data_IF_159426389819
#
_entry.id   IF_159426389819
#
_cell.length_a   1.000
_cell.length_b   1.000
_cell.length_c   1.000
_cell.angle_alpha   90.00
_cell.angle_beta   90.00
_cell.angle_gamma   90.00
#
_symmetry.space_group_name_H-M   'P 1'
#
loop_
_entity.id
_entity.type
_entity.pdbx_description
1 polymer ?
#
# COMPACT_ATOMS: atom_id res chain seq x y z
N UNK A 1 18.19 -5.47 -35.68
CA UNK A 1 17.62 -4.93 -34.59
C UNK A 1 18.80 -4.00 -33.98
N UNK A 2 18.60 -2.65 -33.95
CA UNK A 2 19.41 -1.83 -33.46
C UNK A 2 20.40 -2.40 -31.76
N UNK A 3 21.40 -1.84 -31.52
CA UNK A 3 22.29 -1.92 -30.10
C UNK A 3 21.37 -1.79 -29.11
N UNK A 4 20.45 -0.63 -29.32
CA UNK A 4 19.55 -0.23 -27.98
C UNK A 4 18.93 -0.95 -28.06
N UNK A 5 18.12 -1.96 -28.64
CA UNK A 5 16.80 -3.05 -28.27
C UNK A 5 17.61 -4.26 -27.33
N UNK A 6 19.28 -4.46 -27.24
CA UNK A 6 20.11 -5.79 -26.28
C UNK A 6 20.06 -4.99 -24.79
N UNK A 7 19.89 -3.68 -24.36
CA UNK A 7 20.00 -3.22 -22.98
C UNK A 7 18.78 -3.45 -22.43
N UNK A 8 17.63 -3.18 -22.53
CA UNK A 8 16.56 -3.25 -22.02
C UNK A 8 16.70 -4.87 -20.85
N UNK A 9 16.20 -4.27 -19.38
CA UNK A 9 15.79 -5.04 -18.77
C UNK A 9 14.19 -5.16 -18.88
N UNK A 10 13.37 -6.49 -18.73
CA UNK A 10 11.80 -6.06 -18.50
C UNK A 10 11.62 -6.66 -17.12
N UNK A 11 11.02 -5.48 -16.58
CA UNK A 11 10.65 -6.40 -14.93
C UNK A 11 8.77 -6.03 -14.59
N UNK A 12 8.52 -7.39 -14.35
CA UNK A 12 7.48 -7.05 -13.56
C UNK A 12 7.49 -6.90 -11.99
N UNK A 13 6.41 -6.05 -11.28
CA UNK A 13 6.44 -5.81 -10.12
C UNK A 13 5.17 -5.92 -9.78
N UNK A 14 4.60 -6.89 -8.42
CA UNK A 14 3.16 -7.25 -8.00
C UNK A 14 3.35 -6.91 -6.34
N UNK A 15 2.51 -7.17 -6.13
CA UNK A 15 2.60 -6.28 -4.38
C UNK A 15 1.24 -6.80 -3.79
N UNK A 16 1.06 -6.56 -2.38
CA UNK A 16 -0.02 -7.54 -1.59
C UNK A 16 -1.06 -8.61 -2.12
N UNK A 17 -0.16 -9.97 -2.54
CA UNK A 17 -1.02 -10.76 -2.71
C UNK A 17 -1.67 -11.38 -1.93
N UNK A 18 -1.70 -11.13 -0.78
CA UNK A 18 -2.64 -11.76 0.59
C UNK A 18 -3.21 -13.27 0.10
N UNK A 19 -2.18 -13.70 -0.43
CA UNK A 19 -2.95 -15.10 -0.50
C UNK A 19 -3.22 -15.86 0.69
N UNK A 20 -4.75 -16.70 0.36
CA UNK A 20 -5.26 -17.35 1.43
C UNK A 20 -5.28 -18.85 0.86
N UNK A 21 -4.60 -19.79 1.36
CA UNK A 21 -4.43 -21.36 0.78
C UNK A 21 -6.25 -22.07 1.19
N UNK A 22 -6.72 -22.54 0.38
CA UNK A 22 -8.29 -22.96 0.31
C UNK A 22 -8.17 -23.78 1.82
N UNK A 23 -6.89 -24.86 1.68
CA UNK A 23 -7.19 -25.58 3.05
C UNK A 23 -6.99 -25.10 4.07
N UNK A 24 -7.23 -23.52 4.42
CA UNK A 24 -7.43 -22.92 5.60
C UNK A 24 -8.44 -22.97 6.28
N UNK A 25 -9.87 -22.92 5.19
CA UNK A 25 -11.17 -23.33 4.98
C UNK A 25 -11.58 -24.71 5.02
N UNK A 26 -11.82 -25.73 6.32
CA UNK A 26 -12.32 -26.90 6.15
C UNK A 26 -13.79 -27.18 6.36
N UNK A 27 -14.52 -26.16 6.67
CA UNK A 27 -16.25 -25.68 6.28
C UNK A 27 -16.03 -24.30 6.40
N UNK A 28 -16.96 -24.33 4.84
CA UNK A 28 -17.35 -22.89 4.95
C UNK A 28 -18.43 -22.48 6.03
N UNK A 29 -18.58 -21.42 6.98
CA UNK A 29 -19.00 -20.66 7.84
C UNK A 29 -19.22 -19.48 7.94
N UNK A 30 -19.94 -18.95 9.37
CA UNK A 30 -20.32 -17.76 9.50
C UNK A 30 -18.99 -17.47 9.92
N UNK A 31 -17.80 -17.75 10.25
CA UNK A 31 -16.59 -17.42 10.92
C UNK A 31 -15.76 -16.73 9.60
N UNK A 32 -15.54 -17.58 8.40
CA UNK A 32 -15.07 -17.37 7.29
C UNK A 32 -16.39 -15.92 6.72
N UNK A 33 -17.26 -16.34 6.55
CA UNK A 33 -18.29 -14.99 5.69
C UNK A 33 -18.12 -13.75 6.52
N UNK A 34 -18.14 -13.68 7.81
CA UNK A 34 -18.05 -12.45 8.45
C UNK A 34 -16.24 -11.87 8.36
N UNK A 35 -15.85 -12.70 7.78
CA UNK A 35 -14.48 -11.80 7.76
C UNK A 35 -14.16 -11.43 6.67
N UNK A 36 -15.05 -12.19 5.29
CA UNK A 36 -15.01 -11.35 4.25
C UNK A 36 -15.42 -10.58 3.76
N UNK A 37 -16.81 -9.87 4.46
CA UNK A 37 -17.47 -8.72 4.72
C UNK A 37 -17.15 -7.64 5.28
N UNK A 38 -15.95 -7.76 6.14
CA UNK A 38 -15.34 -7.04 6.43
C UNK A 38 -14.10 -6.48 5.93
N UNK A 39 -13.33 -7.46 5.25
CA UNK A 39 -12.34 -6.92 4.46
C UNK A 39 -12.72 -6.89 2.98
N UNK A 40 -11.61 -5.61 2.14
CA UNK A 40 -11.35 -5.37 0.78
C UNK A 40 -11.05 -6.01 0.02
N UNK A 41 -10.48 -6.86 0.38
CA UNK A 41 -9.40 -8.26 -0.45
C UNK A 41 -10.17 -9.50 -0.53
N UNK A 42 -10.06 -10.03 -2.01
CA UNK A 42 -11.23 -10.70 -2.72
C UNK A 42 -10.29 -12.37 -1.98
N UNK A 43 -10.06 -12.39 -0.67
CA UNK A 43 -9.37 -13.46 -0.55
C UNK A 43 -9.73 -15.21 -1.31
N UNK A 44 -10.97 -15.54 -1.06
CA UNK A 44 -11.42 -16.61 -1.88
C UNK A 44 -11.26 -16.36 -3.40
N UNK A 45 -11.28 -15.48 -3.66
CA UNK A 45 -10.55 -15.78 -5.57
C UNK A 45 -9.16 -15.57 -5.45
N UNK A 46 -8.46 -15.16 -4.24
CA UNK A 46 -7.12 -15.12 -4.10
C UNK A 46 -5.88 -15.87 -4.69
N UNK A 47 -6.55 -17.21 -4.34
CA UNK A 47 -5.03 -18.41 -5.26
C UNK A 47 -5.49 -18.26 -7.22
N UNK A 48 -6.89 -18.22 -7.37
CA UNK A 48 -6.81 -17.50 -9.32
C UNK A 48 -6.27 -16.73 -9.91
N UNK A 49 -6.90 -15.47 -8.42
CA UNK A 49 -6.39 -14.15 -8.93
C UNK A 49 -4.77 -14.44 -9.24
N UNK A 50 -3.54 -15.19 -8.23
CA UNK A 50 -2.34 -15.32 -8.08
C UNK A 50 -2.43 -16.31 -9.65
N UNK A 51 -2.99 -17.77 -9.75
CA UNK A 51 -2.68 -18.09 -10.99
C UNK A 51 -3.00 -17.72 -12.21
N UNK A 52 -3.43 -16.49 -12.81
CA UNK A 52 -4.26 -15.58 -13.90
C UNK A 52 -3.13 -14.46 -13.31
N UNK A 53 -2.55 -14.03 -12.54
CA UNK A 53 -1.39 -13.29 -12.80
C UNK A 53 0.48 -13.93 -12.63
N UNK A 54 0.54 -14.96 -12.44
CA UNK A 54 1.82 -15.62 -12.74
C UNK A 54 1.28 -15.97 -14.42
N UNK A 55 0.27 -16.66 -15.14
CA UNK A 55 -0.30 -16.81 -16.20
C UNK A 55 0.16 -15.29 -17.26
N UNK A 56 0.04 -14.52 -16.93
CA UNK A 56 0.25 -13.20 -17.47
C UNK A 56 1.62 -12.94 -17.49
N UNK A 57 2.49 -13.17 -16.25
CA UNK A 57 3.55 -13.12 -16.15
C UNK A 57 4.35 -13.65 -17.41
N UNK A 58 3.96 -15.49 -17.22
CA UNK A 58 4.25 -16.04 -17.99
C UNK A 58 4.31 -16.07 -19.39
N UNK A 59 3.27 -15.06 -20.09
CA UNK A 59 3.26 -15.16 -21.68
C UNK A 59 3.98 -14.18 -21.46
N UNK A 60 4.22 -12.49 -20.73
CA UNK A 60 5.23 -11.78 -21.02
C UNK A 60 6.55 -12.00 -21.05
N UNK A 61 7.20 -13.16 -20.24
CA UNK A 61 8.47 -13.54 -19.85
C UNK A 61 9.56 -12.34 -20.12
N UNK A 62 9.08 -11.54 -18.77
CA UNK A 62 10.01 -10.94 -18.45
C UNK A 62 11.34 -11.33 -17.51
N UNK A 63 12.21 -10.45 -17.72
CA UNK A 63 13.98 -10.76 -16.98
C UNK A 63 13.84 -10.76 -15.29
N UNK A 64 13.12 -9.98 -14.65
CA UNK A 64 12.91 -10.37 -13.25
C UNK A 64 11.35 -9.88 -13.28
N UNK A 65 10.98 -10.34 -11.68
CA UNK A 65 9.89 -9.80 -11.14
C UNK A 65 10.09 -9.56 -9.77
N UNK A 66 9.65 -8.70 -8.91
CA UNK A 66 9.79 -7.95 -7.57
C UNK A 66 8.40 -7.81 -7.18
N UNK A 67 8.41 -8.78 -5.78
CA UNK A 67 7.09 -9.12 -5.26
C UNK A 67 7.38 -8.05 -3.91
N UNK A 68 6.70 -6.85 -3.58
CA UNK A 68 6.87 -6.10 -3.00
C UNK A 68 6.18 -5.95 -1.34
N UNK A 69 6.06 -7.47 -0.95
CA UNK A 69 5.51 -7.94 0.26
C UNK A 69 4.38 -8.06 0.12
N UNK A 70 3.39 -8.41 1.75
CA UNK A 70 2.30 -9.03 2.06
C UNK A 70 2.09 -10.16 0.53
N UNK A 71 3.13 -11.31 1.28
CA UNK A 71 2.69 -12.22 -0.22
C UNK A 71 1.66 -13.23 0.41
N UNK A 72 1.16 -13.30 1.87
CA UNK A 72 0.57 -14.16 1.96
C UNK A 72 -0.98 -13.04 2.92
N UNK A 73 -2.32 -13.72 3.33
CA UNK A 73 -3.40 -12.83 3.93
C UNK A 73 -2.75 -12.39 5.45
N UNK A 74 -1.99 -13.62 6.39
CA UNK A 74 -2.10 -13.74 7.63
C UNK A 74 -0.99 -14.50 8.05
N UNK A 75 0.00 -14.58 7.23
CA UNK A 75 1.15 -15.31 7.04
C UNK A 75 1.36 -16.67 7.56
N UNK A 76 0.00 -17.56 6.61
CA UNK A 76 0.13 -18.86 7.24
C UNK A 76 1.17 -19.70 6.63
N UNK A 77 1.51 -20.63 7.01
CA UNK A 77 2.56 -21.46 6.27
C UNK A 77 1.87 -22.19 4.92
N UNK A 78 0.59 -22.65 5.17
CA UNK A 78 -0.03 -23.18 4.10
C UNK A 78 -0.12 -22.40 3.03
N UNK A 79 -0.56 -21.18 3.30
CA UNK A 79 -0.42 -19.72 2.49
C UNK A 79 1.01 -19.16 1.69
N UNK A 80 2.16 -19.47 2.46
CA UNK A 80 3.50 -19.19 2.09
C UNK A 80 3.84 -20.44 0.94
N UNK A 81 3.75 -21.60 1.99
CA UNK A 81 3.89 -22.66 0.54
C UNK A 81 3.00 -22.11 -0.85
N UNK A 82 1.93 -22.36 -0.86
CA UNK A 82 0.95 -22.03 -1.96
C UNK A 82 1.76 -20.82 -3.13
N UNK A 83 2.36 -19.96 -2.36
CA UNK A 83 2.90 -18.54 -2.96
C UNK A 83 4.15 -18.80 -3.74
N UNK A 84 4.86 -20.11 -2.84
CA UNK A 84 6.31 -20.17 -3.19
C UNK A 84 5.77 -21.17 -4.31
N UNK A 85 5.28 -22.10 -4.11
CA UNK A 85 5.03 -22.84 -5.08
C UNK A 85 4.54 -22.07 -6.59
N UNK A 86 4.02 -21.04 -6.93
CA UNK A 86 3.55 -20.54 -7.86
C UNK A 86 4.16 -20.12 -8.53
N UNK A 87 5.19 -18.68 -7.51
CA UNK A 87 6.45 -18.08 -8.01
C UNK A 87 7.92 -18.85 -8.04
N UNK A 88 8.12 -20.43 -7.79
CA UNK A 88 8.84 -21.44 -8.25
C UNK A 88 8.37 -21.44 -9.96
N UNK A 89 6.74 -21.38 -10.08
CA UNK A 89 6.56 -21.93 -11.31
C UNK A 89 7.70 -20.70 -12.38
N UNK A 90 7.81 -19.81 -11.91
CA UNK A 90 8.53 -18.49 -12.69
C UNK A 90 9.95 -18.62 -12.72
N UNK A 91 10.35 -18.97 -11.78
CA UNK A 91 11.65 -19.23 -11.68
C UNK A 91 11.95 -20.80 -12.56
N UNK A 92 11.28 -21.83 -13.13
CA UNK A 92 11.85 -22.89 -13.30
C UNK A 92 11.33 -22.60 -14.82
N UNK A 93 11.22 -21.55 -15.40
CA UNK A 93 10.56 -20.81 -16.90
C UNK A 93 11.99 -19.64 -17.09
N UNK A 94 13.04 -19.44 -15.78
CA UNK A 94 14.10 -18.99 -16.27
C UNK A 94 14.09 -17.13 -15.87
N UNK A 95 12.70 -16.97 -15.75
CA UNK A 95 12.75 -15.76 -14.84
C UNK A 95 12.99 -15.41 -13.31
N UNK A 96 14.21 -14.43 -13.51
CA UNK A 96 14.46 -13.81 -12.02
C UNK A 96 13.34 -13.91 -11.11
N UNK A 97 13.34 -14.04 -9.86
CA UNK A 97 11.77 -13.49 -8.87
C UNK A 97 12.88 -12.63 -7.40
N UNK A 98 12.19 -11.87 -6.81
CA UNK A 98 13.18 -11.31 -6.15
C UNK A 98 11.63 -11.13 -4.80
N UNK A 99 11.60 -11.20 -3.45
CA UNK A 99 10.97 -11.14 -2.55
C UNK A 99 11.03 -10.58 -1.96
N UNK A 100 10.37 -9.14 -1.23
CA UNK A 100 10.47 -8.76 0.30
C UNK A 100 9.13 -9.22 1.53
N UNK A 101 9.38 -9.45 2.33
CA UNK A 101 8.34 -9.75 3.49
C UNK A 101 7.10 -8.44 3.57
N UNK A 102 5.98 -8.39 3.58
CA UNK A 102 5.30 -7.64 4.70
C UNK A 102 4.76 -7.91 5.35
N UNK A 103 3.98 -6.76 6.17
CA UNK A 103 3.44 -6.72 7.91
C UNK A 103 2.86 -7.94 8.22
N UNK A 104 2.32 -8.30 7.08
CA UNK A 104 1.37 -9.74 7.04
C UNK A 104 2.19 -10.97 7.11
N UNK A 105 3.22 -11.26 6.90
CA UNK A 105 3.66 -12.72 6.15
C UNK A 105 4.59 -13.41 7.45
N UNK A 106 5.15 -12.47 8.41
CA UNK A 106 5.83 -12.89 9.70
C UNK A 106 5.59 -12.83 10.55
N UNK A 107 5.57 -14.43 11.63
CA UNK A 107 5.15 -14.48 12.76
C UNK A 107 3.95 -13.35 13.15
N UNK A 108 2.66 -13.94 12.73
CA UNK A 108 1.69 -13.11 12.72
C UNK A 108 0.64 -13.81 13.46
N UNK A 109 0.35 -13.20 14.66
CA UNK A 109 -0.85 -13.71 15.34
C UNK A 109 -1.93 -13.85 14.92
N UNK A 110 -2.60 -13.40 13.57
CA UNK A 110 -4.00 -13.30 12.93
C UNK A 110 -3.86 -14.32 11.75
N UNK A 111 -3.10 -15.32 12.04
CA UNK A 111 -3.20 -16.45 11.35
C UNK A 111 -3.86 -17.55 11.71
N UNK A 112 -5.31 -17.60 11.11
CA UNK A 112 -6.13 -18.79 11.31
C UNK A 112 -6.73 -19.59 10.43
N UNK A 113 -7.39 -20.52 10.85
CA UNK A 113 -7.88 -22.02 10.13
C UNK A 113 -9.65 -21.75 10.15
N UNK A 114 -10.43 -22.03 9.24
CA UNK A 114 -12.01 -21.41 9.30
C UNK A 114 -12.65 -22.88 9.24
N UNK A 115 -13.41 -22.93 10.22
CA UNK A 115 -14.63 -24.58 10.30
C UNK A 115 -15.27 -23.73 10.84
N UNK A 116 -16.62 -23.72 10.22
CA UNK A 116 -17.81 -23.42 10.55
C UNK A 116 -17.86 -21.91 10.62
N UNK A 117 -18.33 -22.27 12.34
CA UNK A 117 -18.97 -20.90 12.91
C UNK A 117 -17.65 -20.89 13.73
N UNK A 118 -16.60 -20.98 13.91
CA UNK A 118 -15.19 -21.24 14.45
C UNK A 118 -14.06 -20.84 13.71
N UNK A 119 -13.16 -20.34 14.70
CA UNK A 119 -11.72 -20.26 14.00
C UNK A 119 -10.46 -21.25 15.49
N UNK A 120 -9.66 -21.43 14.55
CA UNK A 120 -8.39 -22.26 14.92
C UNK A 120 -6.93 -21.41 14.51
N UNK A 121 -6.00 -21.35 15.57
CA UNK A 121 -4.85 -20.84 15.38
C UNK A 121 -4.36 -21.51 13.90
N UNK A 122 -3.62 -20.83 12.95
CA UNK A 122 -2.76 -21.36 11.74
C UNK A 122 -1.44 -21.19 12.40
N UNK A 123 -0.56 -22.47 11.93
CA UNK A 123 0.79 -22.29 11.74
C UNK A 123 1.41 -20.44 10.94
N UNK A 124 1.80 -20.02 11.46
CA UNK A 124 2.70 -19.11 11.11
C UNK A 124 4.10 -19.59 10.99
N UNK A 125 4.85 -18.63 10.38
CA UNK A 125 6.16 -18.40 10.15
C UNK A 125 7.70 -17.70 10.67
N UNK A 126 8.73 -18.66 11.02
CA UNK A 126 9.62 -17.43 11.52
C UNK A 126 9.94 -17.00 9.94
N UNK A 127 10.83 -15.52 10.15
CA UNK A 127 12.26 -15.07 9.09
C UNK A 127 13.14 -15.61 8.81
N UNK A 128 13.53 -17.11 9.25
CA UNK A 128 14.22 -18.37 9.05
C UNK A 128 13.89 -18.93 7.90
N UNK A 129 12.62 -19.49 8.59
CA UNK A 129 11.81 -19.45 7.38
C UNK A 129 10.68 -19.34 6.02
N UNK A 130 11.05 -17.98 6.50
CA UNK A 130 10.69 -17.10 4.91
C UNK A 130 11.68 -17.23 3.94
N UNK A 131 12.88 -17.38 4.70
CA UNK A 131 14.35 -16.95 3.86
C UNK A 131 14.48 -18.46 3.36
N UNK A 132 13.58 -19.76 4.02
CA UNK A 132 14.17 -20.83 3.49
C UNK A 132 13.14 -21.54 2.57
N UNK A 133 11.94 -20.48 2.14
CA UNK A 133 10.69 -20.79 1.79
C UNK A 133 11.09 -20.25 0.13
N UNK A 134 11.56 -18.92 0.44
CA UNK A 134 11.48 -17.76 -0.78
C UNK A 134 13.27 -18.06 -1.08
N UNK A 135 13.70 -19.25 -0.61
CA UNK A 135 15.28 -19.40 -1.09
C UNK A 135 16.06 -18.52 -2.33
N UNK A 136 15.38 -19.41 -3.29
CA UNK A 136 14.96 -19.21 -4.83
C UNK A 136 14.59 -18.02 -5.28
N UNK A 137 14.18 -17.16 -4.66
CA UNK A 137 13.33 -15.55 -4.71
C UNK A 137 14.14 -14.83 -4.27
N UNK A 138 15.29 -14.40 -4.00
CA UNK A 138 16.06 -13.69 -3.85
C UNK A 138 17.26 -13.61 -2.09
N UNK A 139 16.33 -15.03 -1.63
CA UNK A 139 17.85 -15.43 -0.48
C UNK A 139 18.63 -16.48 -0.38
N UNK A 140 19.22 -17.09 -1.88
CA UNK A 140 20.07 -17.58 -2.39
C UNK A 140 21.67 -17.01 -1.83
N UNK A 141 23.28 -17.71 -1.99
CA UNK A 141 23.97 -17.28 -1.96
C UNK A 141 24.61 -16.40 -2.86
N UNK A 142 23.71 -15.96 -3.97
CA UNK A 142 24.44 -14.99 -4.74
C UNK A 142 23.65 -13.77 -4.24
N UNK A 143 22.94 -12.94 -3.10
CA UNK A 143 22.47 -12.45 -2.93
C UNK A 143 23.43 -11.66 -1.37
N UNK A 144 23.53 -10.80 -1.24
CA UNK A 144 24.40 -10.57 0.01
C UNK A 144 23.40 -9.90 1.52
N UNK A 145 23.27 -10.18 2.12
CA UNK A 145 22.48 -10.39 2.85
C UNK A 145 22.41 -9.40 4.12
N UNK A 146 21.79 -8.56 4.99
CA UNK A 146 21.71 -8.20 6.09
C UNK A 146 21.75 -9.06 7.38
N UNK A 147 22.02 -8.86 8.24
CA UNK A 147 22.00 -9.56 9.47
C UNK A 147 21.29 -9.90 10.19
N UNK A 148 20.31 -8.93 10.45
CA UNK A 148 19.35 -8.36 11.38
C UNK A 148 17.65 -8.17 10.74
N UNK A 149 17.59 -8.26 9.67
CA UNK A 149 16.59 -8.40 8.99
C UNK A 149 16.84 -9.11 7.60
N UNK A 150 15.49 -9.51 7.06
CA UNK A 150 15.44 -9.81 5.59
C UNK A 150 15.82 -8.83 4.26
N UNK A 151 16.50 -7.72 4.28
CA UNK A 151 17.22 -7.14 3.78
C UNK A 151 18.09 -7.52 2.66
N UNK A 152 18.20 -7.89 1.15
CA UNK A 152 19.49 -8.13 0.98
C UNK A 152 19.68 -7.27 -0.64
N UNK A 153 20.84 -6.95 -1.00
CA UNK A 153 21.03 -6.62 -2.54
C UNK A 153 21.60 -8.16 -3.06
N UNK A 154 21.05 -7.55 -4.29
CA UNK A 154 21.00 -8.34 -5.24
C UNK A 154 21.42 -7.74 -6.82
N UNK A 155 22.59 -8.64 -7.27
CA UNK A 155 23.26 -8.05 -8.51
C UNK A 155 22.68 -8.67 -9.53
N UNK A 156 21.79 -7.91 -10.68
CA UNK A 156 21.09 -8.49 -11.49
C UNK A 156 21.60 -8.48 -12.78
N UNK A 157 22.90 -7.33 -13.15
CA UNK A 157 24.07 -8.13 -14.18
C UNK A 157 24.94 -7.16 -13.79
N UNK A 158 25.65 -6.52 -14.28
CA UNK A 158 26.93 -5.70 -14.47
C UNK A 158 26.71 -4.17 -14.24
N UNK A 159 25.30 -3.84 -14.28
CA UNK A 159 24.75 -2.63 -14.66
C UNK A 159 23.62 -1.91 -13.77
N UNK A 160 22.75 -3.34 -13.44
CA UNK A 160 21.26 -3.05 -12.29
C UNK A 160 21.76 -3.79 -11.24
N UNK A 161 21.35 -3.29 -9.97
CA UNK A 161 21.57 -3.98 -8.54
C UNK A 161 20.04 -3.44 -8.17
N UNK A 162 19.45 -4.83 -7.63
CA UNK A 162 18.27 -4.33 -7.04
C UNK A 162 19.03 -4.53 -5.43
N UNK A 163 18.40 -3.63 -3.95
CA UNK A 163 17.81 -3.76 -3.19
C UNK A 163 16.69 -3.91 -2.34
N UNK A 164 16.85 -4.61 -2.03
CA UNK A 164 15.26 -5.35 -1.31
C UNK A 164 15.44 -4.89 0.05
N UNK A 165 14.16 -4.33 0.65
CA UNK A 165 14.57 -3.83 2.06
C UNK A 165 12.85 -4.20 3.26
N UNK A 166 13.62 -5.10 4.07
CA UNK A 166 12.86 -5.37 4.95
C UNK A 166 12.82 -4.37 5.49
N UNK A 167 11.63 -3.52 6.26
CA UNK A 167 11.23 -2.97 6.88
C UNK A 167 10.51 -3.14 8.61
N UNK A 168 9.57 -4.69 8.42
CA UNK A 168 8.73 -5.12 8.53
C UNK A 168 9.25 -4.94 10.39
N UNK A 169 8.30 -4.90 11.15
CA UNK A 169 8.50 -5.10 12.49
C UNK A 169 7.86 -6.16 13.23
N UNK A 170 8.19 -7.31 12.51
CA UNK A 170 7.40 -8.66 12.62
C UNK A 170 7.81 -9.06 14.12
N UNK A 171 9.04 -8.94 14.60
CA UNK A 171 9.81 -9.25 15.95
C UNK A 171 9.10 -8.94 17.14
N UNK A 172 8.03 -7.60 16.69
CA UNK A 172 7.62 -6.73 17.82
C UNK A 172 5.78 -7.40 17.88
N UNK A 173 5.75 -8.05 16.88
CA UNK A 173 4.04 -9.10 17.15
C UNK A 173 4.25 -9.38 18.57
N UNK A 174 2.95 -9.38 19.26
CA UNK A 174 2.65 -9.97 20.63
C UNK A 174 1.98 -11.46 20.50
N UNK A 175 1.68 -12.24 21.15
CA UNK A 175 0.81 -13.37 21.00
C UNK A 175 0.32 -13.67 22.42
N UNK A 176 -0.53 -13.61 22.80
CA UNK A 176 -1.65 -14.11 24.26
C UNK A 176 -0.88 -15.75 24.41
N UNK A 177 -0.14 -16.61 23.67
CA UNK A 177 0.08 -18.20 23.29
C UNK A 177 1.48 -17.81 24.35
N UNK A 178 2.01 -16.69 24.22
CA UNK A 178 3.62 -16.54 24.28
C UNK A 178 3.68 -15.82 25.59
N UNK A 179 2.41 -15.30 26.28
CA UNK A 179 2.15 -14.47 27.70
C UNK A 179 1.95 -12.99 27.77
N UNK A 180 1.19 -12.73 26.08
CA UNK A 180 1.50 -11.30 26.08
C UNK A 180 0.09 -11.04 26.40
N UNK A 181 -0.18 -9.50 26.62
CA UNK A 181 -1.61 -8.99 27.03
C UNK A 181 -2.27 -9.54 26.18
N UNK A 182 -2.03 -9.62 24.72
CA UNK A 182 -3.00 -9.56 24.03
C UNK A 182 -2.21 -10.10 22.35
N UNK A 183 -2.97 -10.54 21.48
CA UNK A 183 -2.43 -10.53 20.12
C UNK A 183 -2.39 -9.29 19.32
N UNK A 184 -1.60 -9.27 18.29
CA UNK A 184 -1.03 -7.87 18.05
C UNK A 184 -0.71 -8.00 16.92
N UNK A 185 -0.83 -7.80 15.87
CA UNK A 185 0.27 -7.54 14.51
C UNK A 185 0.69 -6.37 14.21
N UNK A 186 2.11 -5.99 14.38
CA UNK A 186 2.31 -4.49 13.81
C UNK A 186 2.35 -3.75 12.66
N UNK A 187 1.61 -3.42 12.13
CA UNK A 187 1.14 -2.41 10.52
C UNK A 187 2.88 -2.02 10.21
N UNK A 188 2.89 -1.07 11.04
CA UNK A 188 4.20 -0.18 10.86
C UNK A 188 5.27 -0.63 10.48
N UNK A 189 6.63 0.28 9.74
CA UNK A 189 7.74 0.09 8.91
C UNK A 189 8.55 0.69 10.28
N UNK A 190 9.87 -0.23 9.97
CA UNK A 190 11.14 0.51 10.87
C UNK A 190 12.49 -0.31 10.39
N UNK A 191 13.12 0.81 10.73
CA UNK A 191 14.79 0.14 10.42
C UNK A 191 15.49 0.53 11.67
N UNK A 192 16.41 -0.41 12.35
CA UNK A 192 17.45 -0.21 13.26
C UNK A 192 18.61 0.56 12.30
N UNK A 193 19.13 1.47 13.08
CA UNK A 193 20.57 2.16 12.74
C UNK A 193 21.44 1.32 11.89
N UNK A 194 21.56 0.09 12.35
CA UNK A 194 22.67 -1.17 11.80
C UNK A 194 22.16 -1.47 10.20
N UNK A 195 20.74 -1.52 10.60
CA UNK A 195 20.45 -2.08 9.13
C UNK A 195 20.51 -0.71 8.20
N UNK A 196 20.12 0.30 8.88
CA UNK A 196 19.65 2.06 7.72
C UNK A 196 21.07 1.66 7.04
N UNK A 197 22.66 1.61 8.13
CA UNK A 197 23.72 1.93 7.39
C UNK A 197 23.99 0.89 6.63
N UNK A 198 23.57 -0.33 6.92
CA UNK A 198 23.93 -1.51 5.81
C UNK A 198 23.71 -0.97 4.39
N UNK A 199 22.15 -0.83 4.27
CA UNK A 199 21.33 -0.48 3.29
C UNK A 199 22.14 0.78 2.39
N UNK A 200 22.61 1.46 3.19
CA UNK A 200 23.10 2.49 2.20
C UNK A 200 24.77 2.29 2.08
N UNK A 201 25.17 1.47 3.22
CA UNK A 201 26.75 0.83 2.11
C UNK A 201 26.36 -0.11 1.08
N UNK A 202 25.47 -0.65 1.01
CA UNK A 202 25.36 -1.78 -0.08
C UNK A 202 24.88 -0.88 -1.40
N UNK A 203 23.79 -0.09 -1.29
CA UNK A 203 23.82 0.99 -2.57
C UNK A 203 25.10 1.97 -3.06
N UNK A 204 26.10 2.07 -1.89
CA UNK A 204 27.44 2.91 -2.41
C UNK A 204 27.77 1.78 -2.79
N UNK A 205 28.29 0.90 -2.62
CA UNK A 205 29.25 0.11 -2.71
C UNK A 205 28.62 -0.68 -4.35
N UNK A 206 27.54 -0.39 -4.83
CA UNK A 206 26.83 -0.70 -6.12
C UNK A 206 27.12 0.28 -6.94
N UNK A 207 26.73 1.44 -6.48
CA UNK A 207 27.11 3.19 -6.64
C UNK A 207 28.30 2.84 -7.70
N UNK A 208 29.59 2.71 -6.66
CA UNK A 208 31.05 2.50 -6.95
C UNK A 208 31.68 2.06 -7.92
N UNK A 209 30.66 0.77 -8.05
CA UNK A 209 30.90 -0.31 -9.10
C UNK A 209 30.14 0.27 -10.36
N UNK A 210 29.73 1.21 -10.63
CA UNK A 210 29.80 1.49 -11.89
C UNK A 210 27.27 1.19 -12.14
N UNK A 211 26.93 0.20 -11.28
CA UNK A 211 25.72 0.08 -11.47
C UNK A 211 24.53 0.97 -11.14
N UNK A 212 23.58 0.87 -11.58
CA UNK A 212 22.27 1.76 -11.18
C UNK A 212 21.75 0.68 -10.01
N UNK A 213 21.33 1.71 -9.27
CA UNK A 213 20.72 0.64 -8.01
C UNK A 213 18.94 1.06 -8.03
N UNK A 214 17.83 0.15 -8.30
CA UNK A 214 16.59 0.59 -7.49
C UNK A 214 16.48 -0.31 -6.39
N UNK A 215 15.50 0.18 -5.14
CA UNK A 215 15.30 -0.55 -4.54
C UNK A 215 13.50 -0.76 -4.41
N UNK A 216 13.42 -1.61 -3.90
CA UNK A 216 12.08 -2.80 -3.18
C UNK A 216 11.91 -2.77 -1.99
N UNK A 217 10.61 -2.48 -1.51
CA UNK A 217 10.16 -1.99 0.21
C UNK A 217 9.06 -2.01 0.38
N UNK A 218 8.20 -3.28 1.03
CA UNK A 218 6.81 -2.91 1.63
C UNK A 218 6.05 -1.89 1.88
N UNK A 219 6.57 -0.66 2.88
CA UNK A 219 6.46 0.19 3.45
C UNK A 219 6.70 1.53 2.30
N UNK A 220 5.62 2.36 2.60
CA UNK A 220 6.39 3.88 1.61
C UNK A 220 7.42 4.55 2.11
N UNK A 221 8.11 5.32 1.33
CA UNK A 221 9.16 6.20 1.45
C UNK A 221 9.10 7.31 1.62
N UNK A 222 8.04 8.04 0.10
CA UNK A 222 7.98 9.27 -0.11
C UNK A 222 6.26 9.22 0.37
N UNK A 223 5.53 10.52 0.49
CA UNK A 223 4.06 10.55 0.74
C UNK A 223 3.77 10.13 -0.77
N UNK A 224 2.34 9.67 -0.90
CA UNK A 224 1.65 9.79 -2.00
C UNK A 224 0.31 10.26 -1.99
N UNK A 225 0.43 11.17 -0.81
CA UNK A 225 -1.01 12.23 -0.48
C UNK A 225 -0.23 13.59 0.84
N UNK A 226 -1.07 14.66 0.60
CA UNK A 226 -0.34 15.51 1.27
C UNK A 226 -0.72 15.54 2.63
N UNK A 227 -0.13 14.54 3.96
CA UNK A 227 0.03 14.42 5.31
C UNK A 227 -0.13 12.77 5.25
N UNK A 228 0.56 12.59 4.31
CA UNK A 228 0.04 10.47 4.05
C UNK A 228 0.94 10.13 5.75
N UNK A 229 2.24 10.93 5.53
CA UNK A 229 3.40 10.96 7.40
C UNK A 229 2.30 11.09 8.43
N UNK A 230 1.31 11.49 8.32
CA UNK A 230 0.31 12.37 9.48
C UNK A 230 -1.05 11.30 9.86
N UNK A 231 -1.94 11.25 8.28
CA UNK A 231 -3.26 10.34 8.41
C UNK A 231 -3.10 9.12 8.00
N UNK A 232 -1.69 8.51 7.36
CA UNK A 232 -1.52 7.37 7.35
C UNK A 232 -0.02 6.86 8.09
N UNK A 233 0.19 7.30 8.54
CA UNK A 233 1.65 6.90 9.37
C UNK A 233 1.90 5.92 9.38
N UNK A 234 0.89 4.80 9.51
CA UNK A 234 1.51 3.69 9.66
C UNK A 234 1.93 3.03 8.20
N UNK A 235 1.98 3.60 7.39
CA UNK A 235 1.49 2.64 6.04
C UNK A 235 3.37 3.20 5.37
N UNK A 236 3.74 4.27 6.47
CA UNK A 236 4.81 4.78 5.77
C UNK A 236 6.36 3.99 6.92
N UNK A 237 7.94 3.77 6.55
CA UNK A 237 8.73 3.53 7.35
C UNK A 237 8.89 4.78 8.34
N UNK A 238 9.04 4.34 9.29
CA UNK A 238 9.49 5.65 10.52
C UNK A 238 10.93 5.73 10.16
N UNK A 239 10.94 7.52 9.89
CA UNK A 239 11.64 8.35 10.07
C UNK A 239 12.07 8.45 8.29
N UNK A 240 11.03 8.05 7.16
CA UNK A 240 11.15 8.13 5.94
C UNK A 240 11.79 9.16 5.36
N UNK A 241 11.36 10.38 5.82
CA UNK A 241 12.31 11.28 5.22
C UNK A 241 13.73 11.67 5.69
N UNK A 242 14.16 11.09 6.80
CA UNK A 242 15.94 10.65 7.09
C UNK A 242 16.04 9.71 5.77
N UNK A 243 15.67 8.58 5.54
CA UNK A 243 16.13 7.45 5.38
C UNK A 243 16.20 7.79 3.78
N UNK A 244 15.01 8.34 3.15
CA UNK A 244 14.43 8.96 1.70
C UNK A 244 15.96 9.60 1.17
N UNK A 245 16.47 10.73 1.94
CA UNK A 245 17.52 11.28 1.84
C UNK A 245 19.06 10.40 1.61
N UNK A 246 19.64 9.64 3.07
CA UNK A 246 20.56 8.75 2.57
C UNK A 246 20.33 7.64 1.43
N UNK A 247 19.56 7.41 1.57
CA UNK A 247 18.71 6.41 -0.15
C UNK A 247 19.57 7.56 -1.31
N UNK A 248 18.90 8.48 -1.73
CA UNK A 248 19.57 9.34 -2.33
C UNK A 248 21.37 9.67 -2.75
N UNK A 249 21.48 10.43 -1.56
CA UNK A 249 23.12 10.35 -1.53
C UNK A 249 23.78 8.89 -2.10
N UNK A 250 22.99 7.80 -1.31
CA UNK A 250 23.75 6.29 -1.99
C UNK A 250 23.19 6.12 -3.48
N UNK A 251 22.91 6.94 -4.20
CA UNK A 251 22.70 6.56 -5.16
C UNK A 251 21.42 5.96 -6.00
N UNK A 252 20.26 5.48 -4.60
CA UNK A 252 18.95 5.17 -4.99
C UNK A 252 18.17 6.50 -5.32
N UNK A 253 17.35 6.22 -6.81
CA UNK A 253 16.35 6.94 -7.46
C UNK A 253 15.33 7.24 -7.40
N UNK A 254 15.11 5.29 -7.42
CA UNK A 254 14.05 4.74 -7.61
C UNK A 254 13.64 3.78 -6.56
N UNK A 255 12.04 3.65 -6.18
CA UNK A 255 11.89 2.60 -5.43
C UNK A 255 10.66 1.87 -5.46
N UNK A 256 10.33 1.04 -5.69
CA UNK A 256 8.73 0.15 -5.52
C UNK A 256 8.39 -0.41 -4.08
N UNK A 257 6.96 -0.15 -3.93
CA UNK A 257 6.30 -0.52 -2.62
C UNK A 257 4.99 -1.11 -2.85
N UNK A 258 4.00 -1.12 -1.66
CA UNK A 258 3.13 -1.47 -1.77
C UNK A 258 2.01 -1.09 -0.77
N UNK A 259 1.41 -1.93 0.35
CA UNK A 259 1.52 -1.71 1.62
C UNK A 259 -0.34 -0.64 1.72
N UNK A 260 -0.14 0.37 0.98
CA UNK A 260 -1.44 1.26 1.23
C UNK A 260 -2.62 0.51 0.39
N UNK A 261 -2.14 -0.17 -0.53
CA UNK A 261 -2.80 -0.62 -1.78
C UNK A 261 -3.54 0.04 -2.73
N UNK A 262 -2.69 1.38 -3.10
CA UNK A 262 -2.91 2.28 -4.14
C UNK A 262 -1.86 1.79 -5.21
N UNK A 263 -2.32 2.48 -6.44
CA UNK A 263 -1.46 2.35 -7.79
C UNK A 263 -1.08 3.94 -7.94
N UNK A 264 -0.09 4.53 -7.84
CA UNK A 264 0.55 5.80 -7.91
C UNK A 264 1.56 5.87 -7.47
N UNK A 265 2.35 6.98 -8.35
CA UNK A 265 3.89 7.18 -8.62
C UNK A 265 3.60 8.83 -7.89
N UNK A 266 4.53 8.52 -6.55
CA UNK A 266 5.16 9.72 -5.99
C UNK A 266 6.98 10.19 -6.41
N UNK A 267 6.83 11.63 -6.28
CA UNK A 267 8.13 11.78 -6.46
C UNK A 267 8.59 13.21 -4.90
N UNK A 268 9.52 12.80 -4.66
CA UNK A 268 10.19 13.92 -4.03
C UNK A 268 11.55 14.36 -4.19
N UNK A 269 11.88 15.74 -3.94
CA UNK A 269 12.80 16.77 -4.29
C UNK A 269 13.88 16.89 -3.42
N UNK A 270 15.35 16.78 -3.18
CA UNK A 270 16.22 17.51 -2.49
C UNK A 270 17.30 17.87 -3.30
N UNK A 271 18.13 18.70 -2.10
CA UNK A 271 19.77 19.08 -3.14
C UNK A 271 20.28 18.17 -3.50
N UNK A 272 20.31 16.78 -2.98
CA UNK A 272 20.73 15.74 -2.99
C UNK A 272 20.66 14.75 -4.64
N UNK A 273 19.09 15.06 -4.95
CA UNK A 273 18.76 14.87 -5.24
C UNK A 273 17.09 14.43 -6.05
N UNK A 274 16.70 13.05 -6.46
CA UNK A 274 14.90 13.22 -6.53
C UNK A 274 15.09 11.42 -6.20
N UNK A 275 14.30 11.41 -5.19
CA UNK A 275 13.03 9.85 -5.06
C UNK A 275 12.08 10.13 -5.88
N UNK A 276 11.85 8.61 -6.75
CA UNK A 276 10.34 8.16 -7.09
C UNK A 276 10.34 6.98 -6.51
N UNK A 277 8.84 7.21 -5.62
CA UNK A 277 8.26 6.17 -5.21
C UNK A 277 7.13 5.56 -6.36
N UNK A 278 7.08 4.18 -6.40
CA UNK A 278 6.01 3.60 -7.44
C UNK A 278 5.42 2.47 -6.59
N UNK A 279 4.26 2.81 -6.01
CA UNK A 279 3.14 1.89 -5.36
C UNK A 279 2.69 1.11 -6.14
N UNK A 280 2.52 0.03 -6.21
CA UNK A 280 1.83 -1.01 -6.61
C UNK A 280 0.79 -1.42 -5.72
N UNK A 281 -0.52 -1.04 -6.74
CA UNK A 281 -1.70 -1.63 -5.71
C UNK A 281 -2.11 -3.02 -5.54
N UNK A 282 -2.98 -3.79 -4.86
CA UNK A 282 -2.74 -4.83 -3.85
C UNK A 282 -3.54 -5.67 -5.02
N UNK A 283 -2.72 -7.03 -5.54
CA UNK A 283 -3.16 -7.94 -6.86
C UNK A 283 -4.55 -8.16 -6.25
N UNK A 284 -4.68 -8.48 -5.24
CA UNK A 284 -6.03 -9.53 -4.89
C UNK A 284 -7.54 -8.04 -4.36
N UNK A 285 -7.24 -6.54 -4.55
CA UNK A 285 -7.91 -5.57 -4.14
C UNK A 285 -8.48 -4.67 -5.58
N UNK A 286 -9.22 -4.46 -5.90
CA UNK A 286 -9.53 -3.93 -6.96
C UNK A 286 -8.79 -2.79 -6.78
N UNK A 287 -7.93 -2.10 -8.26
CA UNK A 287 -8.37 -2.78 -9.59
C UNK A 287 -7.47 -3.95 -10.09
N UNK A 288 -6.87 -4.69 -8.99
CA UNK A 288 -6.21 -6.11 -9.11
C UNK A 288 -5.43 -5.57 -10.01
N UNK A 289 -4.26 -4.22 -10.14
CA UNK A 289 -3.08 -3.96 -11.23
C UNK A 289 -1.99 -4.73 -10.54
N UNK A 290 -0.99 -4.61 -11.42
CA UNK A 290 0.78 -4.98 -11.32
C UNK A 290 1.31 -4.05 -12.12
N UNK A 291 2.09 -3.91 -12.52
CA UNK A 291 3.20 -3.04 -13.57
C UNK A 291 4.04 -3.80 -13.95
N UNK A 292 4.67 -2.98 -15.65
CA UNK A 292 5.57 -3.92 -16.68
C UNK A 292 6.46 -2.24 -16.56
N UNK A 293 7.29 -2.87 -16.14
CA UNK A 293 8.57 -1.54 -16.33
C UNK A 293 10.27 -2.12 -17.40
N UNK A 294 10.29 -1.35 -18.59
CA UNK A 294 11.44 -1.42 -19.29
C UNK A 294 12.38 -0.89 -18.73
N UNK A 295 13.45 -1.10 -18.04
CA UNK A 295 14.32 -0.82 -17.39
C UNK A 295 15.61 -0.30 -18.60
N UNK A 296 15.98 0.32 -18.61
CA UNK A 296 17.46 0.89 -19.62
C UNK A 296 18.73 1.39 -18.12
N UNK A 297 19.45 0.60 -17.93
CA UNK A 297 20.48 0.92 -17.20
C UNK A 297 21.18 2.08 -17.66
N UNK A 298 21.49 2.40 -18.91
CA UNK A 298 22.48 3.08 -19.80
C UNK A 298 22.16 4.25 -19.92
N UNK A 299 20.72 4.28 -19.87
CA UNK A 299 20.53 6.13 -20.09
C UNK A 299 19.44 6.12 -19.00
N UNK A 300 19.53 5.44 -17.72
CA UNK A 300 19.04 6.01 -16.60
C UNK A 300 17.64 5.86 -16.86
N UNK A 301 16.68 5.32 -17.48
CA UNK A 301 15.43 5.40 -17.72
C UNK A 301 14.25 4.14 -17.52
N UNK A 302 13.69 4.17 -16.71
CA UNK A 302 12.48 3.40 -16.50
C UNK A 302 11.42 3.97 -17.32
N UNK A 303 10.34 2.76 -18.02
CA UNK A 303 9.68 3.32 -18.82
C UNK A 303 8.36 2.09 -17.84
N UNK A 304 7.45 2.71 -17.70
CA UNK A 304 6.58 2.15 -16.05
C UNK A 304 5.04 1.87 -17.36
N UNK A 305 4.16 0.72 -17.13
CA UNK A 305 3.02 0.60 -17.94
C UNK A 305 2.46 -0.45 -17.00
N UNK A 306 1.11 0.42 -16.50
CA UNK A 306 0.35 -0.68 -15.41
C UNK A 306 -0.65 -1.44 -16.07
N UNK A 307 -1.09 -2.45 -16.20
CA UNK A 307 -2.14 -3.56 -16.17
C UNK A 307 -3.16 -4.31 -15.02
N UNK A 308 -3.55 -4.83 -15.30
CA UNK A 308 -5.29 -5.73 -14.45
C UNK A 308 -5.24 -6.51 -14.87
N UNK A 309 -6.03 -7.58 -13.90
CA UNK A 309 -6.01 -8.26 -14.06
C UNK A 309 -7.89 -8.60 -14.17
N UNK A 310 -8.39 -8.58 -15.09
CA UNK A 310 -9.42 -7.96 -15.14
C UNK A 310 -10.86 -9.08 -15.89
N UNK A 311 -10.52 -10.12 -15.89
CA UNK A 311 -10.58 -11.58 -15.50
C UNK A 311 -10.28 -12.74 -15.39
N UNK A 312 -11.37 -13.82 -14.72
CA UNK A 312 -10.57 -14.68 -14.19
C UNK A 312 -11.06 -15.91 -14.83
N UNK A 313 -10.52 -17.53 -15.27
CA UNK A 313 -11.12 -18.21 -15.64
C UNK A 313 -12.65 -19.08 -15.49
N UNK A 314 -12.86 -18.98 -14.04
CA UNK A 314 -13.87 -19.54 -13.70
C UNK A 314 -14.95 -17.84 -13.30
N UNK A 315 -14.19 -16.42 -13.40
CA UNK A 315 -15.22 -15.48 -13.48
C UNK A 315 -14.80 -14.97 -14.70
N UNK A 316 -15.38 -14.69 -15.98
CA UNK A 316 -14.87 -13.96 -17.33
C UNK A 316 -15.71 -12.18 -17.08
N UNK A 317 -16.25 -12.10 -15.91
CA UNK A 317 -16.70 -10.79 -15.50
C UNK A 317 -15.87 -10.11 -14.18
N UNK A 318 -14.93 -10.50 -13.56
CA UNK A 318 -14.36 -10.55 -12.59
C UNK A 318 -14.36 -8.84 -12.16
N UNK A 319 -13.45 -7.99 -13.06
CA UNK A 319 -13.02 -6.86 -13.04
C UNK A 319 -14.20 -5.76 -12.72
N UNK A 320 -15.52 -6.43 -13.46
CA UNK A 320 -16.50 -5.82 -12.96
C UNK A 320 -17.26 -5.99 -11.47
N UNK A 321 -17.05 -7.27 -11.19
CA UNK A 321 -17.63 -7.50 -10.23
C UNK A 321 -16.15 -6.94 -8.37
N UNK A 322 -15.41 -7.26 -9.28
CA UNK A 322 -14.20 -6.82 -7.94
C UNK A 322 -14.65 -5.11 -7.66
N UNK A 323 -14.78 -4.84 -8.69
CA UNK A 323 -14.90 -3.08 -8.60
C UNK A 323 -16.66 -2.71 -7.87
N UNK A 324 -17.53 -3.48 -8.01
CA UNK A 324 -18.87 -3.81 -7.31
C UNK A 324 -18.94 -3.72 -5.54
N UNK A 325 -17.65 -5.41 -5.63
CA UNK A 325 -16.95 -5.34 -4.13
C UNK A 325 -16.40 -4.00 -3.19
N UNK A 326 -15.81 -4.19 -3.84
CA UNK A 326 -14.81 -2.57 -3.34
C UNK A 326 -15.82 -1.37 -3.54
N UNK A 327 -17.02 -1.00 -4.22
CA UNK A 327 -17.86 0.09 -4.07
C UNK A 327 -18.92 -0.03 -2.89
N UNK A 328 -18.95 -1.78 -2.86
CA UNK A 328 -19.93 -2.16 -2.08
C UNK A 328 -18.83 -1.91 -0.19
N UNK A 329 -17.90 -2.43 -0.29
CA UNK A 329 -17.09 -1.67 1.25
C UNK A 329 -16.77 -0.36 1.62
N UNK A 330 -17.12 0.26 0.66
CA UNK A 330 -16.64 2.17 0.84
C UNK A 330 -17.45 2.66 2.55
N UNK A 331 -18.85 1.89 2.89
CA UNK A 331 -19.16 2.14 3.74
C UNK A 331 -18.15 1.99 4.86
N UNK A 332 -17.90 0.67 4.66
CA UNK A 332 -17.12 -0.11 6.00
C UNK A 332 -16.24 0.29 6.06
N UNK A 333 -15.31 0.73 5.57
CA UNK A 333 -13.54 2.06 5.29
C UNK A 333 -14.15 2.95 5.48
N UNK A 334 -15.05 3.98 5.11
CA UNK A 334 -15.80 5.04 6.36
C UNK A 334 -15.41 4.98 7.96
N UNK A 335 -16.53 3.47 8.21
CA UNK A 335 -16.60 3.24 9.76
C UNK A 335 -15.49 2.69 9.99
N UNK A 336 -14.59 2.04 9.19
CA UNK A 336 -13.57 1.77 10.04
C UNK A 336 -12.06 2.86 10.29
N UNK A 337 -12.01 3.85 9.45
CA UNK A 337 -11.29 4.83 9.74
C UNK A 337 -11.88 5.80 10.81
N UNK A 338 -13.16 6.20 10.74
CA UNK A 338 -13.81 6.76 12.01
C UNK A 338 -13.51 6.25 13.17
N UNK A 339 -13.70 4.52 13.24
CA UNK A 339 -13.83 4.11 14.74
C UNK A 339 -12.11 3.98 15.25
N UNK A 340 -11.25 4.43 13.97
CA UNK A 340 -9.73 4.23 14.31
C UNK A 340 -9.22 5.77 14.76
N UNK A 341 -9.65 6.32 14.35
CA UNK A 341 -9.49 7.90 14.70
C UNK A 341 -10.25 8.02 15.97
N UNK A 342 -11.08 7.35 16.29
CA UNK A 342 -12.86 8.07 17.50
C UNK A 342 -11.69 8.69 18.29
N UNK A 343 -11.01 8.26 19.21
CA UNK A 343 -10.71 8.69 20.18
C UNK A 343 -9.76 10.16 20.29
N UNK A 344 -8.68 10.54 18.89
CA UNK A 344 -9.01 11.65 18.92
C UNK A 344 -9.99 12.99 18.49
N UNK A 345 -10.85 12.61 17.64
CA UNK A 345 -11.66 12.88 17.20
C UNK A 345 -12.60 13.39 17.96
N UNK A 346 -13.16 12.59 19.45
CA UNK A 346 -13.90 12.69 20.42
C UNK A 346 -13.12 13.48 21.72
N UNK A 347 -11.71 13.32 21.69
CA UNK A 347 -11.38 14.46 22.07
C UNK A 347 -10.67 15.82 21.69
N UNK A 348 -11.14 15.88 20.56
CA UNK A 348 -10.87 17.34 19.73
C UNK A 348 -12.39 17.87 20.14
N UNK A 349 -13.41 17.15 19.99
CA UNK A 349 -14.27 17.61 20.05
C UNK A 349 -14.82 17.94 21.57
N UNK A 350 -14.35 17.14 23.03
CA UNK A 350 -14.37 17.79 23.81
C UNK A 350 -13.51 18.97 24.50
N UNK A 351 -12.14 19.21 24.03
CA UNK A 351 -11.79 20.42 24.43
C UNK A 351 -12.32 21.40 23.88
N UNK A 352 -12.82 21.32 22.27
CA UNK A 352 -13.52 22.14 21.62
C UNK A 352 -14.56 22.71 22.42
N UNK A 353 -15.51 21.58 23.12
CA UNK A 353 -16.51 21.80 23.66
C UNK A 353 -16.34 22.51 25.37
N UNK A 354 -15.27 22.31 25.67
CA UNK A 354 -14.54 23.14 26.87
C UNK A 354 -14.68 24.16 26.81
N UNK A 355 -13.79 25.10 25.97
CA UNK A 355 -13.08 26.02 25.37
C UNK A 355 -14.51 27.12 24.87
N UNK A 356 -15.76 26.34 24.66
CA UNK A 356 -16.70 27.20 23.57
C UNK A 356 -18.21 26.34 24.14
N UNK A 357 -17.95 26.81 25.34
CA UNK A 357 -19.86 25.86 25.86
C UNK A 357 -21.38 26.22 25.28
N UNK A 358 -20.56 27.95 25.13
CA UNK A 358 -22.05 28.72 24.34
C UNK A 358 -22.18 28.17 23.04
N UNK A 359 -21.34 28.40 22.32
CA UNK A 359 -21.28 27.56 20.92
C UNK A 359 -22.30 26.32 21.11
N UNK A 360 -21.61 25.46 21.82
CA UNK A 360 -22.06 23.62 21.27
C UNK A 360 -22.92 23.69 21.98
N UNK A 361 -24.13 24.44 22.32
CA UNK A 361 -25.47 24.34 22.77
C UNK A 361 -26.27 24.18 21.47
N UNK A 362 -25.64 24.89 20.23
CA UNK A 362 -26.38 24.96 19.15
C UNK A 362 -25.73 24.20 18.44
N UNK A 363 -24.71 22.98 19.04
CA UNK A 363 -24.12 22.09 17.83
C UNK A 363 -24.43 20.60 18.05
N UNK A 364 -25.65 19.68 17.56
CA UNK A 364 -26.07 18.26 17.33
C UNK A 364 -25.09 17.66 16.97
N UNK A 365 -23.52 17.02 17.32
CA UNK A 365 -22.75 16.45 16.40
C UNK A 365 -23.32 14.94 17.46
N UNK A 366 -23.07 13.42 16.33
CA UNK A 366 -23.07 12.52 17.16
C UNK A 366 -22.33 12.16 18.22
N UNK A 367 -22.16 11.35 19.39
CA UNK A 367 -20.94 11.09 19.90
C UNK A 367 -20.66 9.49 20.13
N UNK A 368 -21.06 9.10 18.79
CA UNK A 368 -20.23 7.82 18.76
C UNK A 368 -19.90 7.85 17.41
N UNK A 369 -18.66 6.67 16.99
CA UNK A 369 -17.98 6.80 15.63
C UNK A 369 -19.12 6.57 14.40
N UNK A 370 -19.69 5.00 14.76
CA UNK A 370 -21.02 5.09 13.93
C UNK A 370 -21.94 6.14 13.66
N UNK A 371 -22.28 6.96 14.47
CA UNK A 371 -22.89 7.94 14.15
C UNK A 371 -22.57 8.97 13.04
N UNK A 372 -21.71 9.49 13.56
CA UNK A 372 -20.52 10.28 12.81
C UNK A 372 -20.42 9.91 11.16
N UNK A 373 -19.95 8.36 10.89
CA UNK A 373 -19.89 7.85 10.00
C UNK A 373 -21.29 7.71 9.48
N UNK A 374 -22.18 7.53 9.82
CA UNK A 374 -23.80 7.31 9.40
C UNK A 374 -24.20 8.79 8.83
N UNK A 375 -23.46 9.98 9.79
CA UNK A 375 -23.67 11.54 9.08
C UNK A 375 -23.16 11.89 8.23
N UNK A 376 -21.60 11.66 7.77
CA UNK A 376 -20.71 11.96 6.95
C UNK A 376 -21.29 11.44 6.06
N UNK A 377 -21.37 9.61 5.65
CA UNK A 377 -21.90 8.59 4.55
C UNK A 377 -23.23 9.30 3.87
N UNK A 378 -24.69 9.78 4.72
CA UNK A 378 -25.68 10.38 4.40
C UNK A 378 -25.50 11.80 3.44
N UNK A 379 -24.59 12.67 3.63
CA UNK A 379 -24.20 14.17 2.72
C UNK A 379 -23.61 13.63 2.21
N UNK A 380 -22.56 12.70 1.98
CA UNK A 380 -20.81 12.45 0.96
C UNK A 380 -20.89 10.91 0.78
N UNK A 381 -21.37 9.80 0.63
CA UNK A 381 -21.84 8.85 0.39
C UNK A 381 -21.16 8.81 -1.25
N UNK A 382 -21.98 9.46 -2.45
CA UNK A 382 -21.66 9.86 -3.91
C UNK A 382 -20.30 9.73 -4.26
N UNK A 383 -20.15 11.34 -3.61
CA UNK A 383 -18.60 12.36 -3.45
C UNK A 383 -17.41 10.47 -3.01
N UNK A 384 -17.73 10.69 -1.89
CA UNK A 384 -16.69 9.95 -1.54
C UNK A 384 -16.44 8.30 -2.10
N UNK A 385 -17.36 7.90 -2.33
CA UNK A 385 -17.08 6.91 -3.89
C UNK A 385 -16.19 7.13 -4.60
N UNK A 386 -17.23 7.85 -5.49
CA UNK A 386 -16.15 8.95 -6.78
C UNK A 386 -15.08 8.84 -6.23
N UNK A 387 -14.48 9.53 -5.17
CA UNK A 387 -13.24 9.48 -4.79
C UNK A 387 -12.37 8.60 -4.25
N UNK A 388 -13.03 7.64 -4.04
CA UNK A 388 -11.99 6.17 -3.24
C UNK A 388 -12.01 5.39 -4.59
N UNK A 389 -12.76 5.03 -6.05
CA UNK A 389 -12.34 4.90 -7.23
C UNK A 389 -11.61 5.22 -7.46
N UNK A 390 -11.63 6.78 -7.80
CA UNK A 390 -10.41 7.46 -8.80
C UNK A 390 -9.05 7.26 -7.70
N UNK A 391 -8.99 7.14 -6.43
CA UNK A 391 -7.60 6.79 -5.61
C UNK A 391 -7.29 5.30 -5.45
N UNK A 392 -8.04 4.33 -6.09
CA UNK A 392 -7.76 3.07 -6.40
C UNK A 392 -7.14 3.10 -7.47
N UNK A 393 -8.27 3.73 -8.86
CA UNK A 393 -7.21 3.16 -10.54
C UNK A 393 -6.21 3.47 -10.76
N UNK A 394 -5.39 4.78 -9.63
CA UNK A 394 -4.41 5.67 -10.01
C UNK A 394 -5.87 6.77 -11.16
N UNK A 395 -5.11 8.20 -10.65
CA UNK A 395 -6.13 9.07 -10.63
C UNK A 395 -5.96 9.83 -12.18
N UNK A 396 -6.12 8.75 -13.39
CA UNK A 396 -5.90 9.35 -14.57
C UNK A 396 -7.02 8.77 -15.23
N UNK A 397 -7.73 9.44 -16.20
CA UNK A 397 -9.02 9.09 -16.95
C UNK A 397 -10.25 9.80 -16.66
N UNK A 398 -10.68 10.99 -16.36
CA UNK A 398 -11.82 11.39 -16.88
C UNK A 398 -13.06 12.10 -15.57
N UNK A 399 -12.38 12.11 -14.57
CA UNK A 399 -13.43 13.15 -13.76
C UNK A 399 -12.83 14.73 -13.20
N UNK A 400 -13.66 15.22 -13.45
CA UNK A 400 -13.36 16.55 -13.15
C UNK A 400 -13.16 16.90 -11.70
N UNK A 401 -12.04 16.43 -11.44
CA UNK A 401 -11.32 16.03 -10.21
C UNK A 401 -11.89 17.44 -9.17
N UNK A 402 -11.79 18.51 -9.67
CA UNK A 402 -11.88 20.32 -9.09
C UNK A 402 -13.22 19.96 -8.68
N UNK A 403 -14.16 19.61 -9.55
CA UNK A 403 -15.46 19.35 -9.23
C UNK A 403 -15.67 18.19 -8.45
N UNK A 404 -15.18 17.21 -8.21
CA UNK A 404 -15.57 16.50 -7.37
C UNK A 404 -15.03 16.85 -5.61
N UNK A 405 -13.48 17.58 -5.56
CA UNK A 405 -13.18 18.18 -4.72
C UNK A 405 -14.60 19.32 -4.39
N UNK A 406 -14.85 20.14 -4.81
CA UNK A 406 -16.22 21.26 -4.70
C UNK A 406 -17.29 20.40 -4.20
N UNK A 407 -17.75 19.20 -4.50
CA UNK A 407 -18.68 18.20 -3.96
C UNK A 407 -18.54 18.10 -2.70
N UNK A 408 -17.16 17.47 -2.61
CA UNK A 408 -16.75 16.81 -0.83
C UNK A 408 -17.67 18.12 -0.22
N UNK A 409 -16.39 19.18 -0.27
CA UNK A 409 -16.53 20.18 0.67
C UNK A 409 -17.87 20.84 0.50
N UNK A 410 -18.90 20.89 -0.63
CA UNK A 410 -20.13 20.97 -0.29
C UNK A 410 -21.18 20.12 0.79
N UNK A 411 -20.64 18.94 0.31
CA UNK A 411 -20.84 17.68 1.12
C UNK A 411 -20.88 17.86 2.66
N UNK A 412 -19.74 18.53 3.23
CA UNK A 412 -19.53 19.28 4.34
C UNK A 412 -19.51 19.78 4.69
N UNK A 413 -20.34 20.95 3.70
CA UNK A 413 -21.35 22.55 4.04
C UNK A 413 -22.61 21.69 4.76
N UNK A 414 -23.47 20.49 4.01
CA UNK A 414 -24.46 19.70 4.51
C UNK A 414 -24.41 19.04 5.79
N UNK A 415 -23.55 18.98 6.03
CA UNK A 415 -23.40 17.97 7.60
C UNK A 415 -23.57 19.29 8.55
N UNK A 416 -22.52 20.04 8.72
CA UNK A 416 -22.30 21.34 9.04
C UNK A 416 -24.45 21.80 9.23
N UNK A 417 -24.58 21.97 8.35
CA UNK A 417 -25.99 22.32 8.49
C UNK A 417 -27.17 21.67 9.17
N UNK A 418 -27.03 20.54 8.92
CA UNK A 418 -27.64 19.39 9.74
C UNK A 418 -27.15 19.30 11.64
N UNK A 419 -25.94 19.74 12.01
CA UNK A 419 -25.39 19.40 13.13
C UNK A 419 -25.56 21.09 13.98
N UNK A 420 -25.15 21.64 12.90
CA UNK A 420 -25.63 23.36 13.87
C UNK A 420 -26.69 23.67 13.89
N UNK A 421 -27.43 24.44 14.84
CA UNK A 421 -28.52 25.24 15.00
C UNK A 421 -28.73 26.59 14.72
N UNK A 422 -30.00 27.02 14.09
CA UNK A 422 -30.22 28.48 14.41
C UNK A 422 -29.18 29.07 13.94
N UNK A 423 -29.16 30.58 15.00
CA UNK A 423 -28.09 31.81 14.42
C UNK A 423 -26.56 31.19 14.36
N UNK A 424 -26.13 30.56 14.82
CA UNK A 424 -25.12 30.32 15.11
C UNK A 424 -24.43 29.57 13.46
N UNK A 425 -25.06 29.21 12.79
CA UNK A 425 -25.25 28.47 10.99
C UNK A 425 -24.37 29.35 10.41
N UNK A 426 -24.23 30.25 10.40
CA UNK A 426 -23.27 31.70 9.17
C UNK A 426 -22.14 31.23 10.14
N UNK A 427 -21.80 31.65 11.52
CA UNK A 427 -20.61 31.81 12.29
C UNK A 427 -19.64 30.17 12.16
N UNK A 428 -20.62 28.95 12.05
CA UNK A 428 -20.12 27.95 12.17
C UNK A 428 -19.55 27.48 10.61
N UNK A 429 -19.59 28.19 9.59
CA UNK A 429 -19.60 27.71 8.08
C UNK A 429 -18.13 28.60 7.97
N UNK A 430 -17.71 30.01 8.77
CA UNK A 430 -17.34 30.66 8.27
C UNK A 430 -15.57 30.32 9.06
N UNK A 431 -15.91 29.63 10.05
CA UNK A 431 -14.60 28.97 10.97
C UNK A 431 -14.51 27.78 10.18
N UNK A 432 -14.95 26.78 9.73
CA UNK A 432 -14.80 25.53 8.80
C UNK A 432 -14.27 25.96 7.38
N UNK A 433 -14.45 27.22 7.10
CA UNK A 433 -14.05 27.96 5.51
C UNK A 433 -12.73 27.98 5.85
N UNK A 434 -12.69 28.94 6.91
CA UNK A 434 -11.59 29.67 7.26
C UNK A 434 -10.24 28.51 7.86
N UNK A 435 -10.24 27.34 8.55
CA UNK A 435 -9.80 26.27 9.46
C UNK A 435 -9.69 25.15 8.75
N UNK A 436 -10.45 24.69 8.11
CA UNK A 436 -10.59 23.02 8.47
C UNK A 436 -10.86 23.04 6.62
N UNK A 437 -11.17 23.67 5.57
CA UNK A 437 -11.83 23.56 4.54
C UNK A 437 -10.26 23.90 3.52
N UNK A 438 -9.26 24.77 3.78
CA UNK A 438 -8.26 25.18 2.99
C UNK A 438 -7.80 23.54 3.43
N UNK A 439 -7.09 22.53 4.56
CA UNK A 439 -6.56 21.61 4.70
C UNK A 439 -6.87 20.59 3.71
N UNK A 440 -8.47 20.24 4.39
CA UNK A 440 -9.06 19.15 3.58
C UNK A 440 -9.04 19.55 2.01
N UNK A 441 -9.18 20.69 1.38
CA UNK A 441 -9.28 20.63 0.20
C UNK A 441 -7.33 20.49 -0.43
N UNK A 442 -6.40 20.98 0.26
CA UNK A 442 -5.30 20.68 -0.17
C UNK A 442 -4.93 18.99 -0.19
N UNK A 443 -6.09 18.33 1.26
CA UNK A 443 -5.74 17.02 0.89
C UNK A 443 -5.89 15.88 -0.04
N UNK A 444 -7.54 16.47 -0.12
CA UNK A 444 -8.30 15.61 -1.59
C UNK A 444 -7.74 16.21 -2.55
N UNK A 445 -7.17 18.00 -2.92
CA UNK A 445 -6.50 17.74 -4.28
C UNK A 445 -5.44 16.90 -4.83
N UNK A 446 -4.29 16.85 -3.46
CA UNK A 446 -3.76 15.84 -3.61
C UNK A 446 -3.75 14.29 -3.92
N UNK A 447 -4.53 14.15 -2.82
CA UNK A 447 -5.21 12.40 -3.42
C UNK A 447 -5.78 11.89 -4.81
N UNK A 448 -6.68 13.52 -5.68
CA UNK A 448 -7.49 13.57 -6.86
C UNK A 448 -6.73 13.87 -7.85
N UNK A 449 -6.15 14.69 -7.68
CA UNK A 449 -5.17 15.40 -8.93
C UNK A 449 -3.67 14.97 -9.41
N UNK A 450 -3.34 14.07 -8.48
CA UNK A 450 -2.14 13.38 -8.07
C UNK A 450 -1.03 14.33 -7.93
N UNK A 451 -1.33 15.38 -7.03
CA UNK A 451 -0.17 16.06 -6.79
C UNK A 451 0.86 16.02 -5.09
N UNK A 452 1.74 15.66 -5.94
CA UNK A 452 3.14 15.72 -4.54
C UNK A 452 3.52 17.12 -4.37
N UNK A 453 3.85 17.86 -3.23
CA UNK A 453 4.31 18.46 -2.63
C UNK A 453 3.12 20.37 -3.24
N UNK A 454 2.19 19.93 -3.30
CA UNK A 454 1.49 21.09 -3.89
C UNK A 454 1.60 22.64 -3.38
N UNK A 455 1.90 23.25 -4.20
CA UNK A 455 2.12 24.66 -4.00
C UNK A 455 3.64 25.26 -3.60
N UNK A 456 4.46 24.01 -4.06
CA UNK A 456 5.59 24.34 -3.68
C UNK A 456 7.10 24.42 -4.88
N UNK A 457 7.82 24.76 -5.34
CA UNK A 457 8.39 24.56 -6.19
C UNK A 457 9.07 23.10 -6.56
N UNK A 458 8.70 22.05 -5.84
CA UNK A 458 8.77 20.91 -6.03
C UNK A 458 7.84 19.99 -6.38
N UNK A 459 6.25 20.75 -6.51
CA UNK A 459 5.23 20.02 -7.13
C UNK A 459 5.39 19.12 -8.33
N UNK A 460 4.81 17.92 -8.43
CA UNK A 460 5.02 16.56 -9.44
C UNK A 460 3.26 16.13 -9.85
N UNK A 461 3.21 15.89 -10.88
CA UNK A 461 2.50 15.18 -11.52
C UNK A 461 2.82 13.90 -12.18
N UNK A 462 2.59 12.93 -12.03
CA UNK A 462 3.17 11.30 -12.70
C UNK A 462 2.09 10.48 -12.81
N UNK A 463 2.00 10.44 -14.46
CA UNK A 463 0.90 9.85 -15.03
C UNK A 463 1.30 8.27 -14.20
N UNK A 464 0.26 7.46 -13.33
CA UNK A 464 0.34 6.51 -12.79
C UNK A 464 0.14 5.21 -13.71
N UNK A 465 -0.65 5.25 -14.68
CA UNK A 465 -0.80 4.60 -16.04
C UNK A 465 0.68 4.40 -16.73
N UNK A 466 1.12 5.14 -17.14
CA UNK A 466 2.30 5.16 -18.05
C UNK A 466 3.15 6.46 -17.65
N UNK A 467 4.56 5.97 -17.01
CA UNK A 467 5.44 7.04 -16.92
C UNK A 467 6.89 6.70 -17.31
N UNK A 468 7.52 7.69 -17.59
CA UNK A 468 9.11 7.63 -17.72
C UNK A 468 9.70 8.44 -16.42
N UNK A 469 10.63 7.68 -15.75
CA UNK A 469 11.26 8.01 -14.46
C UNK A 469 12.92 8.30 -15.04
N UNK A 470 13.69 8.78 -14.73
CA UNK A 470 15.27 8.70 -14.38
C UNK A 470 15.53 8.38 -13.29
N UNK A 471 16.23 7.44 -13.18
CA UNK A 471 17.43 6.75 -12.34
C UNK A 471 18.55 6.43 -12.36
#
# INVERSE_FOLDING_TARGET
MSQTTRNIIKIAVISDLHVMAPQLVINDGTAFQEYLNQDRKMLHESPEILDTLIGNILQLMPDLVLVTGDLTKDGELASHLLVAEKLQGLVDAGIQVLVVPGNHDINNPDARIYDGDNTQPAQTITRQQFAEIYRNMGYDNDSQRDPDTLSYRRDINNQLTILAIDACMDRLNTFIAKGDAQDHCKTSGMLEASSQQWIVDQATKAKAAGQRVIAMMHHHLVPHFHMEDTLAAPYMVKDAKQLCRQLIEAGVHVVFTGHLHISDISQTSSREGNMVEVATSAAVGYPCQWRVINCNPYSGKLQLHTRWVESLPSQPDFGERARQMFVNCIPTIVHGVLNRYWNEVSQAIDNYRHQHPFIMRYVNLPDTPEGTANLLLKHLQESVTKAYIAFAEGNEGGNDHQQLVEQLIKGMGHVVNETVRGILKPIAKIVLRLRIYGIVRLVLRSILEDRNDIGTAHEAVINDHTAIVSF
#
